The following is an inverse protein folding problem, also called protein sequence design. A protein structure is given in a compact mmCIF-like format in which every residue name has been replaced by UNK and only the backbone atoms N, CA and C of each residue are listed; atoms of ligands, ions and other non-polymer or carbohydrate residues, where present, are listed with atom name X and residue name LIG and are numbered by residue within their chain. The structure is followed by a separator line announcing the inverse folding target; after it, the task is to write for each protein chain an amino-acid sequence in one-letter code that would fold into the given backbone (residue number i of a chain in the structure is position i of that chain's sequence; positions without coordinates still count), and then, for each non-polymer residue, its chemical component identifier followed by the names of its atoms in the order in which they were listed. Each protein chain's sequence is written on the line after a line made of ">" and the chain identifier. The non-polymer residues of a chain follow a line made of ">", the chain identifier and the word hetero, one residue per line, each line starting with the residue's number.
data_IF_358187872353
#
_entry.id   IF_358187872353
#
_cell.length_a   1.000
_cell.length_b   1.000
_cell.length_c   1.000
_cell.angle_alpha   90.00
_cell.angle_beta   90.00
_cell.angle_gamma   90.00
#
_symmetry.space_group_name_H-M   'P 1'
#
loop_
_entity.id
_entity.type
_entity.pdbx_description
1 polymer ?
#
# COMPACT_ATOMS: atom_id res chain seq x y z
N UNK A 1 3.74 1.64 -14.07
CA UNK A 1 3.71 1.17 -12.58
C UNK A 1 2.79 1.09 -11.71
N UNK A 2 2.94 0.51 -10.51
CA UNK A 2 2.29 0.11 -9.29
C UNK A 2 2.74 1.46 -8.56
N UNK A 3 2.19 2.28 -8.18
CA UNK A 3 2.30 3.40 -7.39
C UNK A 3 2.26 2.95 -5.98
N UNK A 4 1.26 2.65 -5.67
CA UNK A 4 0.32 2.00 -4.27
C UNK A 4 -0.58 1.27 -4.48
N UNK A 5 -0.48 0.77 -3.55
CA UNK A 5 -1.83 -0.39 -3.27
C UNK A 5 -3.33 -0.48 -2.00
N UNK A 6 -3.87 -0.54 -2.19
CA UNK A 6 -4.64 -0.28 -1.32
C UNK A 6 -5.47 -2.03 -0.91
N UNK A 7 -5.77 -2.23 0.44
CA UNK A 7 -6.61 -3.29 0.48
C UNK A 7 -7.94 -2.67 0.76
N UNK A 8 -8.79 -3.30 0.11
CA UNK A 8 -10.27 -3.07 0.26
C UNK A 8 -10.83 -4.20 1.30
N UNK A 9 -10.60 -5.46 0.84
CA UNK A 9 -10.95 -6.27 2.19
C UNK A 9 -10.27 -7.79 1.39
N UNK A 10 -10.23 -8.99 1.42
CA UNK A 10 -9.23 -9.91 1.32
C UNK A 10 -9.50 -10.48 -0.31
N UNK A 11 -10.26 -10.13 -1.28
CA UNK A 11 -9.91 -10.22 -2.39
C UNK A 11 -9.77 -9.23 -3.65
N UNK A 12 -9.99 -8.22 -2.75
CA UNK A 12 -10.30 -6.97 -3.47
C UNK A 12 -8.97 -5.87 -3.10
N UNK A 13 -8.39 -5.35 -4.24
CA UNK A 13 -7.00 -4.42 -3.68
C UNK A 13 -7.15 -3.42 -4.82
N UNK A 14 -6.67 -1.67 -4.53
CA UNK A 14 -6.85 -0.92 -5.49
C UNK A 14 -5.41 -0.96 -5.75
N UNK A 15 -4.71 -0.83 -7.00
CA UNK A 15 -3.86 -0.84 -7.45
C UNK A 15 -3.60 0.78 -8.21
N UNK A 16 -2.72 1.78 -7.74
CA UNK A 16 -2.98 3.06 -8.26
C UNK A 16 -1.82 3.38 -9.11
N UNK A 17 -2.16 4.14 -10.47
CA UNK A 17 -1.00 4.98 -11.55
C UNK A 17 -1.01 5.72 -11.62
N UNK A 18 -0.25 6.68 -11.65
CA UNK A 18 -0.24 8.35 -11.87
C UNK A 18 -1.50 8.46 -11.49
N UNK A 19 -2.79 9.60 -12.69
CA UNK A 19 -3.88 9.78 -12.07
C UNK A 19 -5.35 8.76 -12.18
N UNK A 20 -4.64 7.45 -12.20
CA UNK A 20 -5.84 6.67 -12.61
C UNK A 20 -5.58 5.25 -11.70
N UNK A 21 -6.87 4.12 -11.31
CA UNK A 21 -6.49 3.34 -10.58
C UNK A 21 -7.15 2.05 -11.31
N UNK A 22 -6.90 0.77 -10.60
CA UNK A 22 -8.05 -0.40 -10.90
C UNK A 22 -8.30 -0.85 -9.26
N UNK A 23 -8.91 -2.03 -9.58
CA UNK A 23 -9.59 -2.55 -8.38
C UNK A 23 -8.77 -4.44 -9.22
N UNK A 24 -8.56 -5.12 -8.12
CA UNK A 24 -7.82 -6.53 -8.42
C UNK A 24 -7.69 -7.29 -7.53
N UNK A 25 -7.77 -8.38 -7.88
CA UNK A 25 -7.48 -9.53 -7.38
C UNK A 25 -5.89 -9.85 -6.98
N UNK A 26 -5.41 -10.31 -5.84
CA UNK A 26 -3.82 -10.10 -6.66
C UNK A 26 -3.90 -11.54 -6.46
N UNK A 27 -4.65 -12.77 -6.08
CA UNK A 27 -4.92 -14.12 -6.15
C UNK A 27 -5.27 -15.20 -7.64
N UNK A 28 -6.05 -13.90 -8.26
CA UNK A 28 -6.87 -14.16 -9.54
C UNK A 28 -6.07 -13.36 -11.06
N UNK A 29 -5.08 -13.72 -11.25
CA UNK A 29 -4.64 -12.69 -12.51
C UNK A 29 -5.85 -12.04 -13.63
N UNK A 30 -7.24 -12.99 -13.64
CA UNK A 30 -7.85 -12.45 -14.14
C UNK A 30 -9.05 -11.44 -13.86
N UNK A 31 -8.87 -11.33 -12.69
CA UNK A 31 -9.97 -10.69 -11.41
C UNK A 31 -9.34 -9.01 -11.65
N UNK A 32 -10.15 -8.77 -12.46
CA UNK A 32 -10.15 -6.42 -12.14
C UNK A 32 -10.88 -5.63 -13.11
N UNK A 33 -11.19 -4.85 -12.84
CA UNK A 33 -11.72 -3.69 -13.62
C UNK A 33 -11.20 -3.09 -14.39
N UNK A 34 -11.92 -2.34 -15.29
CA UNK A 34 -11.70 -1.23 -16.23
C UNK A 34 -10.81 -0.15 -15.37
N UNK A 35 -9.53 0.17 -15.70
CA UNK A 35 -8.85 1.66 -15.72
C UNK A 35 -9.52 2.79 -15.65
N UNK A 36 -9.59 3.39 -14.32
CA UNK A 36 -10.35 4.29 -13.99
C UNK A 36 -9.87 5.69 -13.70
N UNK A 37 -10.03 6.45 -13.86
CA UNK A 37 -9.56 8.22 -13.08
C UNK A 37 -10.10 8.62 -11.80
N UNK A 38 -9.29 8.22 -10.90
CA UNK A 38 -9.13 8.77 -9.76
C UNK A 38 -10.31 9.72 -9.55
N UNK A 39 -10.57 10.94 -10.34
CA UNK A 39 -11.31 12.25 -9.84
C UNK A 39 -12.27 11.50 -10.12
N UNK A 40 -12.89 10.66 -11.36
CA UNK A 40 -13.91 10.31 -11.77
C UNK A 40 -14.72 8.67 -10.45
N UNK A 41 -13.70 8.17 -9.95
CA UNK A 41 -14.04 6.83 -9.06
C UNK A 41 -13.83 7.16 -7.86
N UNK A 42 -13.51 8.29 -7.36
CA UNK A 42 -12.86 8.32 -5.64
C UNK A 42 -13.34 10.15 -6.19
N UNK A 43 -14.92 11.04 -6.21
CA UNK A 43 -14.99 11.86 -6.08
C UNK A 43 -14.15 12.68 -5.18
N UNK A 44 -13.96 12.07 -3.41
CA UNK A 44 -14.07 12.90 -2.56
C UNK A 44 -12.34 13.51 -2.83
N UNK A 45 -11.26 12.48 -3.17
CA UNK A 45 -9.98 12.79 -3.94
C UNK A 45 -10.24 14.11 -4.86
N UNK A 46 -10.69 14.42 -5.47
CA UNK A 46 -10.72 15.56 -6.58
C UNK A 46 -10.75 16.95 -5.84
N UNK A 47 -9.80 17.45 -6.54
CA UNK A 47 -9.82 18.90 -5.96
C UNK A 47 -7.97 19.08 -5.29
N UNK A 48 -7.80 17.93 -4.51
CA UNK A 48 -6.88 17.18 -3.81
C UNK A 48 -5.49 17.14 -4.53
N UNK A 49 -4.53 16.53 -3.92
CA UNK A 49 -3.41 16.21 -4.65
C UNK A 49 -3.00 15.01 -4.86
N UNK A 50 -4.37 14.49 -4.36
CA UNK A 50 -4.81 12.36 -4.84
C UNK A 50 -5.32 12.85 -5.80
N UNK A 51 -6.21 13.64 -6.56
CA UNK A 51 -6.60 13.64 -7.88
C UNK A 51 -5.09 13.14 -9.19
N UNK A 52 -4.17 13.57 -8.64
CA UNK A 52 -3.06 13.20 -10.06
C UNK A 52 -2.25 11.69 -9.37
N UNK A 53 -2.28 11.12 -8.38
CA UNK A 53 -2.38 10.13 -7.89
C UNK A 53 -2.18 9.48 -6.34
N UNK A 54 -1.56 8.16 -5.90
CA UNK A 54 -1.47 8.06 -4.60
C UNK A 54 0.39 7.40 -4.51
N UNK A 55 1.07 7.36 -4.00
CA UNK A 55 2.15 7.15 -3.97
C UNK A 55 2.49 6.15 -2.33
N UNK A 56 1.59 6.16 -1.43
CA UNK A 56 1.65 5.07 -0.54
C UNK A 56 0.07 4.93 0.61
N UNK A 57 -0.62 3.53 0.27
CA UNK A 57 -1.84 3.41 0.71
C UNK A 57 -1.94 2.41 2.06
N UNK A 58 -2.63 2.72 3.02
CA UNK A 58 -2.69 1.54 3.93
C UNK A 58 -4.06 1.78 4.71
N UNK A 59 -5.12 0.61 4.55
CA UNK A 59 -6.13 0.63 5.22
C UNK A 59 -6.37 0.30 6.73
N UNK A 60 -6.84 0.66 7.67
CA UNK A 60 -7.08 0.03 8.96
C UNK A 60 -8.03 -0.85 9.19
N UNK A 61 -8.05 -2.34 10.11
CA UNK A 61 -8.60 -2.81 10.30
C UNK A 61 -9.89 -2.45 10.48
N UNK A 62 -10.85 -3.35 9.86
CA UNK A 62 -12.17 -2.90 10.46
C UNK A 62 -12.43 -2.74 11.95
N UNK A 63 -12.99 -1.70 12.43
CA UNK A 63 -13.12 -1.57 14.01
C UNK A 63 -14.49 -1.29 14.25
N UNK A 64 -15.66 -2.36 14.91
CA UNK A 64 -16.83 -2.45 15.03
C UNK A 64 -17.46 -0.86 15.38
N UNK A 65 -18.50 -0.35 14.25
CA UNK A 65 -19.12 1.02 14.76
C UNK A 65 -18.05 2.21 14.97
N UNK A 66 -16.80 1.94 13.66
CA UNK A 66 -15.90 3.08 13.22
C UNK A 66 -16.24 3.03 12.14
N UNK A 67 -15.61 4.28 11.07
CA UNK A 67 -15.96 4.07 9.66
C UNK A 67 -14.83 3.23 9.22
N UNK A 68 -14.78 2.33 7.77
CA UNK A 68 -13.87 2.15 7.25
C UNK A 68 -12.45 2.74 6.48
N UNK A 69 -11.91 3.04 7.39
CA UNK A 69 -10.58 3.98 7.22
C UNK A 69 -9.33 3.82 6.11
N UNK A 70 -8.80 4.20 5.44
CA UNK A 70 -7.63 3.97 4.95
C UNK A 70 -6.91 5.62 5.29
N UNK A 71 -5.76 5.24 4.84
CA UNK A 71 -4.70 6.17 4.94
C UNK A 71 -4.37 6.36 3.57
N UNK A 72 -3.84 7.80 2.84
CA UNK A 72 -3.33 8.14 1.84
C UNK A 72 -2.49 8.66 1.75
N UNK A 73 -0.94 8.78 1.38
CA UNK A 73 0.15 9.90 1.04
C UNK A 73 0.28 9.79 0.20
N UNK A 74 1.11 11.24 0.04
CA UNK A 74 1.67 11.51 -1.27
C UNK A 74 2.30 12.75 -0.98
N UNK A 75 3.80 12.84 -1.40
CA UNK A 75 4.99 13.82 -1.42
C UNK A 75 4.71 13.68 0.59
N UNK A 76 4.54 15.31 0.78
CA UNK A 76 4.44 15.21 2.00
C UNK A 76 3.08 15.37 2.93
N UNK A 77 2.02 14.95 1.96
CA UNK A 77 0.16 15.27 2.17
C UNK A 77 -0.16 13.83 2.58
N UNK A 78 -0.83 13.72 3.44
CA UNK A 78 -1.47 12.63 3.82
C UNK A 78 -3.19 13.29 3.82
N UNK A 79 -4.24 12.25 3.69
CA UNK A 79 -5.28 12.09 3.99
C UNK A 79 -5.82 10.93 4.86
N UNK A 80 -7.12 10.78 5.71
CA UNK A 80 -7.87 10.17 6.45
C UNK A 80 -8.83 9.93 5.33
N UNK A 81 -9.66 8.65 4.58
CA UNK A 81 -10.16 8.54 3.28
C UNK A 81 -11.38 7.60 4.22
N UNK A 82 -12.98 7.54 4.40
CA UNK A 82 -13.45 6.51 4.40
C UNK A 82 -13.70 5.78 3.16
N UNK A 83 -13.49 4.56 2.84
CA UNK A 83 -13.56 3.26 2.19
C UNK A 83 -15.39 3.38 1.89
N UNK A 84 -16.34 3.05 2.79
CA UNK A 84 -17.59 2.76 2.52
C UNK A 84 -18.34 3.73 1.94
N UNK A 85 -17.95 5.13 1.69
CA UNK A 85 -18.90 6.25 1.42
C UNK A 85 -17.91 7.31 0.61
N UNK A 86 -16.54 6.91 0.49
CA UNK A 86 -16.01 7.99 0.16
C UNK A 86 -15.64 9.37 -0.23
N UNK A 87 -15.42 9.50 1.21
CA UNK A 87 -15.38 10.98 2.37
C UNK A 87 -13.95 11.45 3.03
N UNK A 88 -13.72 12.01 2.76
CA UNK A 88 -12.31 12.56 3.98
C UNK A 88 -12.94 12.56 5.10
N UNK A 89 -12.18 11.81 6.13
CA UNK A 89 -12.57 12.19 7.11
C UNK A 89 -11.55 12.83 8.33
N UNK A 90 -10.40 12.88 7.17
CA UNK A 90 -9.37 14.39 7.85
C UNK A 90 -8.71 14.27 6.67
N UNK A 91 -8.11 15.64 6.64
CA UNK A 91 -6.99 16.51 5.91
C UNK A 91 -7.61 16.72 4.51
N UNK A 92 -6.77 17.06 3.74
CA UNK A 92 -5.48 16.65 3.52
C UNK A 92 -3.86 17.72 4.30
N UNK A 93 -3.34 16.55 4.94
CA UNK A 93 -2.45 17.38 5.79
C UNK A 93 -1.62 17.39 5.75
N UNK A 94 -0.66 18.38 6.02
CA UNK A 94 0.84 17.88 5.83
C UNK A 94 1.47 16.71 6.92
N UNK A 95 1.91 15.62 6.75
CA UNK A 95 2.51 14.59 7.45
C UNK A 95 3.46 14.66 8.85
N UNK A 96 4.26 16.01 8.65
CA UNK A 96 4.80 16.19 9.97
C UNK A 96 4.09 16.96 11.20
N UNK A 97 3.07 17.50 10.21
CA UNK A 97 2.58 18.38 11.18
C UNK A 97 1.69 17.34 11.88
N UNK A 98 0.92 16.42 11.34
CA UNK A 98 0.10 15.40 12.14
C UNK A 98 0.49 14.29 12.75
N UNK A 99 1.92 14.09 12.46
CA UNK A 99 2.63 12.75 12.99
C UNK A 99 3.99 13.32 13.21
N UNK A 100 4.21 13.97 14.48
CA UNK A 100 6.09 13.98 14.86
C UNK A 100 6.84 13.31 15.06
N UNK A 101 6.27 11.79 15.14
CA UNK A 101 7.11 10.78 14.95
C UNK A 101 8.00 10.44 13.84
N UNK A 102 7.10 10.75 12.39
CA UNK A 102 7.18 10.34 11.49
C UNK A 102 8.00 11.41 11.00
N UNK A 103 8.16 12.65 11.11
CA UNK A 103 9.17 13.95 11.19
C UNK A 103 10.87 13.62 11.86
N UNK A 104 11.03 12.76 12.96
CA UNK A 104 11.77 12.56 13.65
C UNK A 104 12.46 11.30 13.46
N UNK A 105 12.08 10.46 12.21
CA UNK A 105 12.01 9.21 11.76
C UNK A 105 12.63 9.44 10.18
N UNK A 106 12.38 10.73 9.94
CA UNK A 106 12.58 11.14 8.18
C UNK A 106 11.33 10.49 7.14
N UNK A 107 10.48 10.03 7.45
CA UNK A 107 8.82 9.94 7.14
C UNK A 107 8.20 10.50 6.85
N UNK A 108 8.48 11.78 7.16
CA UNK A 108 6.93 12.95 6.80
C UNK A 108 6.79 13.41 5.48
N UNK A 109 7.51 12.93 4.40
CA UNK A 109 7.19 12.99 3.38
C UNK A 109 7.39 11.69 2.54
N UNK A 110 7.74 11.56 1.18
CA UNK A 110 7.78 10.47 -0.20
C UNK A 110 8.18 8.99 0.56
N UNK A 111 6.80 8.60 1.27
CA UNK A 111 6.61 7.18 1.05
C UNK A 111 6.42 6.37 0.75
N UNK A 112 7.16 5.50 0.19
CA UNK A 112 7.11 4.84 -0.66
C UNK A 112 6.19 3.60 -1.02
N UNK A 113 5.77 3.01 0.15
CA UNK A 113 4.36 2.16 0.05
C UNK A 113 4.54 2.21 1.62
N UNK A 114 3.38 1.71 1.91
CA UNK A 114 2.37 1.48 3.15
C UNK A 114 1.73 0.03 2.96
N UNK A 115 1.62 -0.18 4.37
CA UNK A 115 1.22 -1.84 4.98
C UNK A 115 0.64 -1.82 6.50
N UNK A 116 -1.30 -2.51 6.22
CA UNK A 116 -1.68 -3.08 6.90
C UNK A 116 -1.00 -3.90 7.73
N UNK A 117 -0.51 -3.89 9.20
CA UNK A 117 -0.37 -4.58 10.12
C UNK A 117 -1.47 -5.58 10.85
N UNK A 118 -2.27 -4.96 11.87
CA UNK A 118 -3.47 -5.09 12.33
C UNK A 118 -4.07 -4.02 12.23
N UNK A 119 -4.94 -3.35 13.40
CA UNK A 119 -5.56 -2.40 13.42
C UNK A 119 -5.65 -1.17 14.32
N UNK A 120 -4.28 -0.76 14.89
CA UNK A 120 -3.94 -0.10 15.39
C UNK A 120 -2.16 0.22 14.55
N UNK A 121 -1.68 -0.57 14.34
CA UNK A 121 -0.62 -0.03 13.46
C UNK A 121 -0.40 -0.87 11.87
N UNK A 122 0.55 0.11 11.24
CA UNK A 122 0.87 0.35 9.59
C UNK A 122 2.39 -0.05 9.65
N UNK A 123 2.82 -0.27 8.77
CA UNK A 123 4.29 -0.31 8.31
C UNK A 123 4.53 0.52 7.26
N UNK A 124 5.41 1.45 7.13
CA UNK A 124 5.67 2.41 6.34
C UNK A 124 6.87 2.20 5.42
N UNK A 125 7.40 2.19 4.16
CA UNK A 125 8.66 2.06 3.71
C UNK A 125 9.24 3.33 2.87
N UNK A 126 9.95 3.83 3.00
CA UNK A 126 10.79 4.37 2.37
C UNK A 126 12.51 4.00 2.26
N UNK A 127 12.91 4.00 0.71
CA UNK A 127 14.04 3.40 0.27
C UNK A 127 14.37 2.05 0.89
N UNK A 128 15.62 1.69 1.36
CA UNK A 128 15.56 0.55 2.68
C UNK A 128 15.39 0.09 3.52
N UNK A 129 14.53 0.86 3.49
CA UNK A 129 13.75 1.45 5.23
C UNK A 129 12.76 0.71 5.64
N UNK A 130 12.46 0.38 6.66
CA UNK A 130 10.77 0.59 7.11
C UNK A 130 10.45 0.83 8.39
N UNK A 131 9.32 1.52 8.74
CA UNK A 131 8.97 1.24 10.35
C UNK A 131 7.70 0.81 10.76
N UNK A 132 7.30 0.72 12.15
CA UNK A 132 6.34 0.14 12.28
C UNK A 132 5.60 1.96 13.15
N UNK A 133 4.48 1.91 12.78
CA UNK A 133 3.59 3.37 13.25
C UNK A 133 2.25 2.84 13.90
N UNK A 134 2.18 3.26 15.48
CA UNK A 134 1.06 3.42 15.58
C UNK A 134 -0.24 4.45 15.58
N UNK A 135 -1.00 3.92 15.22
CA UNK A 135 -2.29 4.74 14.58
C UNK A 135 -2.93 5.29 15.84
N UNK A 136 -3.16 4.82 17.24
CA UNK A 136 -3.47 5.30 18.25
C UNK A 136 -2.80 6.54 18.85
N UNK A 137 -1.63 6.25 19.10
CA UNK A 137 -0.79 7.48 20.08
C UNK A 137 0.24 8.17 19.32
N UNK A 138 0.37 7.60 18.20
CA UNK A 138 0.78 8.52 16.87
C UNK A 138 2.56 8.05 16.54
N UNK A 139 2.96 7.26 17.84
CA UNK A 139 4.39 6.96 17.72
C UNK A 139 4.94 5.66 16.79
N UNK A 140 6.14 5.65 16.98
CA UNK A 140 6.71 4.96 15.78
C UNK A 140 7.07 3.73 16.52
N UNK A 141 6.92 2.71 17.02
CA UNK A 141 7.35 1.85 17.87
C UNK A 141 8.18 1.36 17.36
N UNK A 142 8.67 0.48 15.95
CA UNK A 142 9.89 -0.30 15.28
C UNK A 142 10.40 0.66 14.40
N UNK A 143 11.74 0.71 14.20
CA UNK A 143 12.48 1.23 12.88
C UNK A 143 12.72 2.54 13.45
N UNK A 144 13.47 3.56 12.00
CA UNK A 144 13.58 2.50 10.81
C UNK A 144 14.53 1.97 10.96
N UNK A 145 14.36 0.42 10.37
CA UNK A 145 14.96 -0.04 10.00
C UNK A 145 15.58 -1.05 8.83
N UNK A 146 16.15 -1.63 8.05
CA UNK A 146 16.12 -2.19 7.00
C UNK A 146 14.90 -3.13 6.50
N UNK A 147 14.63 -3.05 5.18
CA UNK A 147 13.56 -4.07 5.12
C UNK A 147 13.54 -5.35 5.37
N UNK A 148 15.27 -6.28 4.92
CA UNK A 148 15.32 -7.23 5.00
C UNK A 148 15.17 -7.56 6.59
N UNK A 149 15.19 -6.37 7.83
CA UNK A 149 14.94 -7.11 9.25
C UNK A 149 13.74 -6.82 9.16
N UNK A 150 12.99 -6.20 8.61
CA UNK A 150 11.18 -6.36 9.10
C UNK A 150 10.55 -7.74 8.06
N UNK A 151 12.01 -7.82 6.71
CA UNK A 151 10.84 -9.33 6.15
C UNK A 151 12.32 -10.22 6.01
N UNK A 152 12.95 -11.20 6.21
CA UNK A 152 14.07 -11.63 6.37
C UNK A 152 14.36 -12.54 5.22
N UNK A 153 13.06 -12.93 4.30
CA UNK A 153 12.79 -13.49 3.21
C UNK A 153 13.07 -12.77 1.80
N UNK A 154 13.28 -11.45 2.01
CA UNK A 154 14.20 -10.52 1.27
C UNK A 154 15.45 -10.15 0.97
N UNK A 155 15.68 -11.00 1.96
CA UNK A 155 17.16 -10.78 2.55
C UNK A 155 18.03 -11.30 1.18
N UNK A 156 18.92 -9.69 -0.14
CA UNK A 156 19.50 -10.71 -1.10
C UNK A 156 18.59 -10.19 -2.07
N UNK A 157 17.54 -10.11 -2.23
CA UNK A 157 16.60 -9.42 -3.26
C UNK A 157 16.77 -8.13 -3.84
N UNK A 158 16.54 -7.63 -4.87
CA UNK A 158 15.95 -6.21 -5.08
C UNK A 158 15.02 -5.67 -4.43
N UNK A 159 14.05 -6.35 -3.47
CA UNK A 159 13.05 -6.25 -2.76
C UNK A 159 13.64 -5.46 -1.88
N UNK A 160 14.48 -6.30 -1.68
CA UNK A 160 15.10 -5.21 0.31
C UNK A 160 15.76 -3.64 -0.10
N UNK A 161 15.88 -3.42 -1.19
CA UNK A 161 16.80 -1.63 -1.45
C UNK A 161 15.48 -1.05 -1.88
N UNK A 162 14.40 -1.11 -1.96
CA UNK A 162 13.29 -0.16 -2.06
C UNK A 162 11.66 -0.90 -2.13
N UNK A 163 10.68 -0.24 -2.21
CA UNK A 163 9.26 -0.94 -2.67
C UNK A 163 8.74 0.04 -3.32
N UNK A 164 7.83 -0.03 -4.44
CA UNK A 164 7.06 0.74 -5.12
C UNK A 164 5.54 0.68 -4.33
N UNK A 165 5.26 -0.44 -4.29
CA UNK A 165 3.71 -0.99 -3.69
C UNK A 165 3.81 -1.98 -2.87
N UNK A 166 2.72 -2.23 -1.60
CA UNK A 166 2.53 -3.75 -1.38
C UNK A 166 1.20 -3.72 -0.99
N UNK A 167 0.51 -4.62 -1.58
CA UNK A 167 -0.58 -5.60 -1.81
C UNK A 167 -1.17 -6.33 -0.56
N UNK A 168 -1.74 -6.46 1.10
CA UNK A 168 -1.34 -7.54 2.01
C UNK A 168 -2.89 -8.57 1.30
N UNK A 169 -2.84 -9.70 1.47
CA UNK A 169 -4.40 -10.48 1.59
C UNK A 169 -4.37 -11.10 3.34
N UNK A 170 -5.45 -11.07 3.19
CA UNK A 170 -5.74 -11.94 4.58
C UNK A 170 -5.60 -13.52 4.41
N UNK A 171 -4.72 -14.31 5.62
CA UNK A 171 -4.84 -15.67 5.35
C UNK A 171 -6.01 -16.48 4.64
N UNK A 172 -5.76 -17.28 3.22
CA UNK A 172 -7.75 -17.79 3.07
C UNK A 172 -7.85 -19.04 4.36
N UNK A 173 -8.70 -20.25 3.90
CA UNK A 173 -8.82 -20.98 4.56
C UNK A 173 -7.79 -22.05 4.32
N UNK A 174 -6.58 -21.99 3.56
CA UNK A 174 -5.04 -22.84 3.20
C UNK A 174 -4.34 -22.62 3.96
N UNK A 175 -4.41 -20.74 5.05
CA UNK A 175 -3.71 -20.85 5.79
C UNK A 175 -2.30 -19.66 5.21
N UNK A 176 -2.64 -19.42 4.10
CA UNK A 176 -1.24 -19.20 2.78
C UNK A 176 -2.16 -17.48 2.83
N UNK A 177 -1.23 -15.95 4.22
CA UNK A 177 -0.61 -15.11 3.79
C UNK A 177 0.17 -15.03 3.15
N UNK A 178 -0.62 -14.37 1.80
CA UNK A 178 0.25 -13.85 0.63
C UNK A 178 0.61 -12.26 0.91
N UNK A 179 1.85 -11.89 1.21
CA UNK A 179 1.79 -10.10 0.78
C UNK A 179 2.44 -10.00 -0.96
N UNK A 180 2.20 -8.80 -1.67
CA UNK A 180 2.75 -9.13 -3.03
C UNK A 180 3.41 -7.31 -2.61
N UNK A 181 4.63 -7.71 -3.07
CA UNK A 181 5.67 -6.74 -2.71
C UNK A 181 5.44 -6.46 -4.76
N UNK A 182 5.95 -4.96 -5.19
CA UNK A 182 5.96 -4.98 -5.96
C UNK A 182 7.02 -3.40 -6.30
N UNK A 183 7.49 -3.43 -6.88
CA UNK A 183 8.97 -2.87 -7.35
C UNK A 183 8.94 -3.01 -9.27
N UNK A 184 9.23 -1.37 -9.86
CA UNK A 184 10.12 -1.63 -11.13
C UNK A 184 9.16 -2.36 -12.48
N UNK A 185 7.66 -2.66 -11.97
CA UNK A 185 7.10 -3.37 -13.20
C UNK A 185 7.23 -5.31 -12.77
N UNK A 186 7.64 -5.47 -12.08
CA UNK A 186 7.66 -6.79 -11.54
C UNK A 186 7.30 -6.90 -10.14
N UNK A 187 7.02 -8.14 -9.26
CA UNK A 187 6.37 -8.19 -8.05
C UNK A 187 6.92 -9.73 -7.75
N UNK A 188 6.77 -9.53 -6.91
CA UNK A 188 6.71 -10.98 -5.53
C UNK A 188 6.09 -11.81 -4.62
N UNK A 189 5.58 -12.55 -4.42
CA UNK A 189 5.14 -13.09 -3.84
C UNK A 189 5.76 -13.89 -2.24
N UNK A 190 5.42 -13.17 -1.37
CA UNK A 190 5.67 -13.99 0.08
C UNK A 190 5.32 -14.37 0.97
N UNK A 191 5.41 -15.62 1.68
CA UNK A 191 4.83 -16.09 2.64
C UNK A 191 4.93 -15.56 4.08
N UNK A 192 3.79 -14.80 4.84
CA UNK A 192 4.49 -14.03 5.81
C UNK A 192 4.28 -14.91 7.14
N UNK A 193 3.75 -16.07 6.92
CA UNK A 193 3.96 -17.17 8.06
C UNK A 193 5.11 -17.84 8.21
N UNK A 194 6.26 -18.21 6.61
CA UNK A 194 7.21 -18.81 6.26
C UNK A 194 8.23 -17.63 6.40
N UNK A 195 7.84 -16.34 6.55
CA UNK A 195 9.00 -15.64 6.90
C UNK A 195 9.43 -15.66 5.02
N UNK A 196 9.23 -16.12 3.78
CA UNK A 196 9.86 -16.55 3.11
C UNK A 196 9.42 -15.77 1.91
N UNK A 197 10.25 -15.98 0.60
CA UNK A 197 9.96 -15.66 -1.19
C UNK A 197 9.05 -17.19 -1.40
N UNK A 198 7.68 -16.67 -1.71
CA UNK A 198 6.97 -17.85 -2.17
C UNK A 198 6.91 -17.94 -3.77
N UNK A 199 7.13 -17.17 -4.37
CA UNK A 199 7.81 -16.69 -5.70
C UNK A 199 7.34 -15.43 -6.74
N UNK A 200 8.34 -15.65 -7.55
CA UNK A 200 8.98 -14.53 -8.34
C UNK A 200 10.31 -14.20 -8.06
N UNK A 201 11.08 -13.21 -7.90
CA UNK A 201 10.34 -11.81 -9.24
C UNK A 201 9.61 -12.32 -10.62
N UNK A 202 8.52 -11.53 -10.98
CA UNK A 202 7.88 -11.55 -12.20
C UNK A 202 7.40 -10.56 -12.75
N UNK A 203 7.69 -10.45 -14.17
CA UNK A 203 7.15 -9.25 -14.72
C UNK A 203 5.44 -8.92 -14.63
N UNK A 204 4.86 -7.29 -13.64
CA UNK A 204 3.37 -7.65 -13.69
C UNK A 204 2.93 -7.79 -14.99
N UNK A 205 3.35 -6.80 -16.05
CA UNK A 205 3.15 -7.60 -17.55
C UNK A 205 2.40 -9.09 -17.80
N UNK A 206 3.63 -9.72 -17.44
CA UNK A 206 3.80 -11.27 -17.93
C UNK A 206 2.31 -11.84 -16.93
N UNK A 207 2.49 -11.45 -15.65
CA UNK A 207 1.49 -12.40 -15.09
C UNK A 207 0.20 -11.82 -15.18
N UNK A 208 -0.22 -10.83 -14.98
CA UNK A 208 -1.48 -9.80 -15.72
C UNK A 208 -1.88 -9.25 -16.35
N UNK A 209 -1.55 -9.81 -17.78
CA UNK A 209 -2.33 -9.51 -19.27
C UNK A 209 -3.15 -8.29 -19.44
N UNK A 210 -4.42 -7.85 -18.26
CA UNK A 210 -4.88 -7.41 -18.47
C UNK A 210 -4.53 -6.31 -17.41
N UNK A 211 -3.85 -5.80 -16.37
CA UNK A 211 -2.99 -4.81 -16.03
C UNK A 211 -1.98 -4.21 -16.74
N UNK A 212 -1.35 -4.81 -17.83
CA UNK A 212 -0.68 -4.61 -19.11
C UNK A 212 -1.21 -3.63 -20.09
N UNK A 213 -2.40 -4.03 -20.46
CA UNK A 213 -3.03 -3.42 -21.42
C UNK A 213 -3.65 -1.81 -20.43
N UNK A 214 -4.42 -2.61 -19.40
CA UNK A 214 -4.54 -0.80 -18.52
C UNK A 214 -3.13 0.00 -18.51
N UNK A 215 -2.05 -0.61 -18.58
CA UNK A 215 -0.50 0.22 -18.58
C UNK A 215 -0.05 0.47 -16.86
N UNK A 216 -0.52 -0.50 -15.96
CA UNK A 216 0.11 -0.78 -14.63
C UNK A 216 1.33 -1.39 -14.99
N UNK A 217 1.64 -2.40 -15.84
CA UNK A 217 2.56 -3.61 -16.18
C UNK A 217 3.84 -2.83 -16.27
N UNK A 218 4.53 -1.55 -16.17
CA UNK A 218 5.51 -1.17 -16.68
C UNK A 218 6.23 -0.45 -15.61
#
# INVERSE_FOLDING_TARGET
>A
MIDAALRLDPTRVYAFSGSRYVVFDPSDPHAHSEPRPIVEGLPALAGTVFAHGVDAAASKSPTPGAPNEAYLGRGEVFVRYNLDDDTLTAGPSAIGSAWSALTRSGFDRDVDAAMRLDTDHVRLFKGSRCLTLNLRDKSVEVGPQPIAECFPGLAGTDFAADLGAVAERDPDDSGDSRIYFFKNGSYLKYDASLDAVAGGPVRVSDAWPRLREAGFGA
#
